data_IF_366182638350
#
_entry.id   IF_366182638350
#
_cell.length_a   1.000
_cell.length_b   1.000
_cell.length_c   1.000
_cell.angle_alpha   90.00
_cell.angle_beta   90.00
_cell.angle_gamma   90.00
#
_symmetry.space_group_name_H-M   'P 1'
#
loop_
_entity.id
_entity.type
_entity.pdbx_description
1 polymer ?
#
# COMPACT_ATOMS: atom_id res chain seq x y z
N UNK A 1 11.40 17.36 15.87
CA UNK A 1 11.39 15.87 15.63
C UNK A 1 12.41 15.89 15.02
N UNK A 2 13.10 14.49 15.18
CA UNK A 2 14.22 14.09 14.31
C UNK A 2 13.76 12.94 13.75
N UNK A 3 14.87 11.82 12.95
CA UNK A 3 14.61 11.29 11.44
C UNK A 3 13.84 9.71 12.71
N UNK A 4 14.02 9.61 13.77
CA UNK A 4 13.90 8.45 14.46
C UNK A 4 11.82 8.26 14.75
N UNK A 5 11.40 6.96 14.22
CA UNK A 5 10.46 6.96 14.47
C UNK A 5 10.46 6.59 15.72
N UNK A 6 9.26 7.30 16.95
CA UNK A 6 9.12 6.74 18.18
C UNK A 6 7.84 6.28 18.32
N UNK A 7 6.33 6.21 17.38
CA UNK A 7 5.72 5.18 17.45
C UNK A 7 5.54 3.76 18.04
N UNK A 8 4.27 3.61 18.34
CA UNK A 8 4.52 1.84 18.96
C UNK A 8 4.48 0.80 17.27
N UNK A 9 5.24 0.14 17.36
CA UNK A 9 4.95 -0.95 16.02
C UNK A 9 4.13 -1.71 16.34
N UNK A 10 3.51 -2.25 15.24
CA UNK A 10 2.11 -2.64 15.37
C UNK A 10 3.13 -4.55 16.19
N UNK A 11 2.13 -5.34 17.14
CA UNK A 11 2.56 -6.50 17.59
C UNK A 11 3.52 -7.22 17.26
N UNK A 12 2.96 -7.67 15.56
CA UNK A 12 3.77 -8.29 14.81
C UNK A 12 4.94 -7.93 14.34
N UNK A 13 5.32 -6.87 13.93
CA UNK A 13 5.64 -6.13 12.86
C UNK A 13 7.56 -6.80 13.62
N UNK A 14 8.15 -6.64 14.43
CA UNK A 14 9.52 -7.20 14.66
C UNK A 14 9.74 -8.68 14.00
N UNK A 15 8.40 -9.63 14.53
CA UNK A 15 8.61 -10.92 13.64
C UNK A 15 8.48 -10.77 12.31
N UNK A 16 7.91 -10.40 11.71
CA UNK A 16 7.51 -9.75 10.22
C UNK A 16 8.97 -9.50 9.79
N UNK A 17 9.34 -8.59 10.23
CA UNK A 17 10.80 -7.99 9.85
C UNK A 17 12.34 -8.72 9.66
N UNK A 18 12.32 -9.32 10.92
CA UNK A 18 13.23 -10.56 11.49
C UNK A 18 12.70 -11.52 10.50
N UNK A 19 11.64 -12.51 9.57
CA UNK A 19 11.60 -13.36 8.51
C UNK A 19 11.97 -12.75 7.20
N UNK A 20 11.44 -11.02 7.22
CA UNK A 20 11.72 -10.63 5.84
C UNK A 20 13.12 -10.40 5.47
N UNK A 21 14.23 -10.08 6.70
CA UNK A 21 15.43 -9.90 6.67
C UNK A 21 16.05 -11.59 6.02
N UNK A 22 15.36 -12.48 6.70
CA UNK A 22 16.19 -14.07 6.81
C UNK A 22 15.75 -14.56 5.02
N UNK A 23 14.54 -14.17 4.96
CA UNK A 23 14.61 -14.22 3.13
C UNK A 23 15.20 -13.70 2.21
N UNK A 24 15.27 -12.69 2.23
CA UNK A 24 16.53 -11.77 1.66
C UNK A 24 15.35 -11.00 0.94
N UNK A 25 14.32 -10.65 0.93
CA UNK A 25 13.78 -9.62 0.89
C UNK A 25 14.25 -8.49 0.56
N UNK A 26 14.18 -7.44 -0.18
CA UNK A 26 14.69 -6.31 -0.28
C UNK A 26 14.30 -5.11 -0.72
N UNK A 27 12.82 -5.15 -0.99
CA UNK A 27 11.96 -4.03 -0.94
C UNK A 27 11.13 -3.80 0.04
N UNK A 28 11.19 -4.11 1.50
CA UNK A 28 11.00 -3.75 2.61
C UNK A 28 10.20 -2.21 2.54
N UNK A 29 9.02 -2.07 2.84
CA UNK A 29 8.26 -0.66 3.17
C UNK A 29 8.91 0.21 4.44
N UNK A 30 9.32 1.53 3.64
CA UNK A 30 9.67 2.47 4.94
C UNK A 30 8.90 2.67 6.32
N UNK A 31 9.40 1.90 7.41
CA UNK A 31 9.22 2.69 8.20
C UNK A 31 8.15 3.98 8.93
N UNK A 32 8.63 4.74 8.52
CA UNK A 32 7.90 6.11 8.48
C UNK A 32 6.53 6.23 7.76
N UNK A 33 6.51 5.90 6.28
CA UNK A 33 5.83 5.32 5.15
C UNK A 33 4.43 4.70 6.27
N UNK A 34 5.27 3.50 6.58
CA UNK A 34 4.25 2.61 7.49
C UNK A 34 3.35 3.06 8.42
N UNK A 35 3.73 4.44 9.21
CA UNK A 35 3.27 5.26 10.12
C UNK A 35 2.48 5.96 9.86
N UNK A 36 2.85 6.61 8.91
CA UNK A 36 1.80 7.48 7.73
C UNK A 36 0.75 6.61 7.31
N UNK A 37 0.68 5.12 6.68
CA UNK A 37 -0.49 4.41 6.39
C UNK A 37 -1.16 4.04 7.35
N UNK A 38 -0.62 3.65 8.90
CA UNK A 38 -1.38 3.54 10.15
C UNK A 38 -2.38 4.73 10.34
N UNK A 39 -2.12 5.81 10.67
CA UNK A 39 -2.44 7.04 10.93
C UNK A 39 -3.93 7.64 9.93
N UNK A 40 -3.73 7.32 8.57
CA UNK A 40 -4.66 7.41 7.56
C UNK A 40 -5.54 6.73 7.72
N UNK A 41 -5.74 5.26 8.28
CA UNK A 41 -6.33 3.92 8.16
C UNK A 41 -7.05 4.41 8.98
N UNK A 42 -6.71 4.86 10.49
CA UNK A 42 -7.81 5.02 11.52
C UNK A 42 -8.69 5.84 11.57
N UNK A 43 -8.41 7.03 10.58
CA UNK A 43 -9.59 8.11 9.63
C UNK A 43 -10.86 7.35 9.10
N UNK A 44 -10.88 5.81 9.03
CA UNK A 44 -11.62 5.14 7.94
C UNK A 44 -12.33 4.36 9.16
N UNK A 45 -13.45 4.71 9.56
CA UNK A 45 -14.10 3.55 10.73
C UNK A 45 -14.89 2.76 10.01
N UNK A 46 -15.26 1.47 9.85
CA UNK A 46 -15.70 0.34 9.29
C UNK A 46 -15.16 0.31 7.45
N UNK A 47 -14.35 1.01 7.28
CA UNK A 47 -13.89 1.29 5.80
C UNK A 47 -13.40 -0.18 4.91
N UNK A 48 -13.20 0.35 3.91
CA UNK A 48 -12.76 -1.39 2.71
C UNK A 48 -12.09 -1.18 2.22
N UNK A 49 -10.66 -1.39 2.61
CA UNK A 49 -9.06 -1.53 2.08
C UNK A 49 -8.45 -2.45 1.33
N UNK A 50 -8.02 -1.57 0.19
CA UNK A 50 -7.17 -2.51 -0.37
C UNK A 50 -5.34 -2.54 -0.48
N UNK A 51 -4.76 -3.27 -0.75
CA UNK A 51 -3.51 -3.39 -0.72
C UNK A 51 -2.90 -4.25 -1.72
N UNK A 52 -2.53 -3.32 -3.22
CA UNK A 52 -1.66 -3.73 -3.87
C UNK A 52 0.18 -4.07 -3.51
N UNK A 53 0.39 -4.83 -3.32
CA UNK A 53 1.54 -5.44 -2.84
C UNK A 53 2.06 -5.69 -1.67
N UNK A 54 1.23 -7.11 -1.12
CA UNK A 54 1.52 -7.29 0.20
C UNK A 54 2.99 -7.14 0.69
N UNK A 55 3.93 -8.07 -0.37
CA UNK A 55 5.31 -8.54 0.07
C UNK A 55 5.18 -9.11 1.35
N UNK A 56 6.33 -9.47 2.55
CA UNK A 56 6.36 -10.10 3.87
C UNK A 56 5.01 -9.45 4.61
N UNK A 57 4.25 -8.81 4.59
CA UNK A 57 3.03 -7.89 5.43
C UNK A 57 3.68 -6.90 6.13
N UNK A 58 5.14 -6.01 6.32
CA UNK A 58 5.08 -5.21 6.48
C UNK A 58 4.25 -3.60 7.12
N UNK A 59 3.83 -3.47 5.41
CA UNK A 59 2.90 -1.95 5.62
C UNK A 59 1.33 -2.93 5.94
N UNK A 60 0.96 -4.06 5.68
CA UNK A 60 -0.37 -4.60 5.94
C UNK A 60 -0.31 -4.51 7.72
N UNK A 61 0.66 -4.96 8.48
CA UNK A 61 0.82 -4.77 9.80
C UNK A 61 0.27 -3.97 10.67
N UNK A 62 0.90 -2.23 10.18
CA UNK A 62 0.40 -1.28 10.14
C UNK A 62 -0.82 -0.61 9.56
N UNK A 63 -1.46 -0.76 8.50
CA UNK A 63 -3.10 -0.58 8.06
C UNK A 63 -3.80 -1.21 8.78
N UNK A 64 -3.62 -2.72 9.65
CA UNK A 64 -4.15 -3.50 10.26
C UNK A 64 -4.25 -2.77 11.65
N UNK A 65 -3.22 -2.16 11.93
CA UNK A 65 -3.29 -1.81 13.70
C UNK A 65 -3.76 -0.46 13.37
N UNK A 66 -3.77 0.14 12.57
CA UNK A 66 -4.84 1.79 12.35
C UNK A 66 -5.88 1.58 12.00
N UNK A 67 -6.73 0.15 11.95
CA UNK A 67 -7.95 -0.34 11.46
C UNK A 67 -8.55 -0.07 12.53
N UNK A 68 -10.04 -0.06 12.57
CA UNK A 68 -10.88 -0.35 13.29
C UNK A 68 -11.32 -2.22 13.62
N UNK A 69 -12.17 -2.69 14.76
CA UNK A 69 -12.94 -4.12 14.22
C UNK A 69 -13.25 -3.98 13.07
N UNK A 70 -14.44 -3.18 12.60
CA UNK A 70 -15.20 -3.34 11.64
C UNK A 70 -14.99 -3.00 10.12
N UNK A 71 -13.56 -2.95 10.15
CA UNK A 71 -12.88 -2.61 8.42
C UNK A 71 -12.39 -3.76 8.25
N UNK A 72 -12.64 -3.82 6.99
CA UNK A 72 -11.78 -4.94 6.07
C UNK A 72 -10.20 -4.71 5.28
N UNK A 73 -9.89 -5.51 5.01
CA UNK A 73 -8.54 -5.17 4.01
C UNK A 73 -8.36 -6.47 3.46
N UNK A 74 -7.92 -5.99 1.97
CA UNK A 74 -7.97 -7.27 0.86
C UNK A 74 -6.50 -6.89 0.31
N UNK A 75 -5.28 -7.65 0.67
CA UNK A 75 -3.79 -7.41 0.37
C UNK A 75 -3.72 -8.58 -0.79
N UNK A 76 -2.66 -7.94 -1.71
CA UNK A 76 -2.64 -9.02 -2.69
C UNK A 76 -0.91 -8.95 -3.08
N UNK A 77 -1.07 -9.79 -3.84
CA UNK A 77 0.44 -9.96 -3.61
C UNK A 77 0.80 -11.55 -5.03
N UNK A 78 1.74 -11.70 -5.62
CA UNK A 78 1.84 -12.33 -6.56
C UNK A 78 3.33 -13.59 -6.20
N UNK A 79 3.91 -12.97 -5.09
CA UNK A 79 5.53 -13.34 -4.90
C UNK A 79 4.52 -14.68 -3.39
N UNK A 80 4.38 -15.84 -3.76
CA UNK A 80 3.41 -17.12 -2.44
C UNK A 80 4.65 -16.85 -1.32
N UNK A 81 6.12 -16.90 -1.75
CA UNK A 81 6.93 -17.15 -0.76
C UNK A 81 7.10 -16.17 0.39
N UNK A 82 7.12 -14.50 0.14
CA UNK A 82 6.53 -13.59 0.86
C UNK A 82 4.84 -13.40 1.21
N UNK A 83 3.74 -13.68 0.54
CA UNK A 83 3.17 -14.10 1.16
C UNK A 83 2.48 -14.85 1.94
N UNK A 84 3.30 -15.92 2.04
CA UNK A 84 3.56 -16.98 3.31
C UNK A 84 4.07 -16.48 4.66
N UNK A 85 4.78 -15.68 4.37
CA UNK A 85 5.52 -15.02 5.55
C UNK A 85 4.35 -13.96 6.50
N UNK A 86 3.41 -13.19 5.38
CA UNK A 86 2.41 -12.17 5.93
C UNK A 86 1.62 -13.37 6.20
N UNK A 87 1.18 -14.22 5.64
CA UNK A 87 -0.02 -15.27 6.41
C UNK A 87 0.46 -15.98 7.68
N UNK A 88 1.79 -16.40 7.90
CA UNK A 88 2.12 -17.04 9.73
C UNK A 88 2.34 -16.05 9.92
N UNK A 89 1.99 -14.42 10.24
CA UNK A 89 2.41 -13.37 11.20
C UNK A 89 0.86 -12.46 11.31
N UNK A 90 -0.04 -12.39 10.10
CA UNK A 90 -0.97 -11.72 9.85
C UNK A 90 -2.43 -12.60 9.64
N UNK A 91 -2.45 -13.89 9.15
CA UNK A 91 -3.40 -14.84 8.84
C UNK A 91 -4.52 -15.09 9.93
N UNK A 92 -4.08 -14.50 11.39
CA UNK A 92 -5.48 -14.58 12.57
C UNK A 92 -5.88 -13.60 12.35
N UNK A 93 -6.04 -12.15 11.92
CA UNK A 93 -6.73 -11.64 11.83
C UNK A 93 -7.81 -11.28 11.19
N UNK A 94 -9.05 -11.42 11.96
CA UNK A 94 -10.30 -11.86 10.63
C UNK A 94 -10.79 -11.02 9.78
N UNK A 95 -9.90 -9.62 9.90
CA UNK A 95 -10.42 -8.34 8.88
C UNK A 95 -9.70 -8.50 7.76
N UNK A 96 -8.47 -8.97 7.81
CA UNK A 96 -7.42 -9.65 6.51
C UNK A 96 -7.77 -10.30 6.04
N UNK A 97 -7.90 -10.51 4.22
CA UNK A 97 -7.91 -11.62 3.27
C UNK A 97 -6.93 -11.44 2.41
N UNK A 98 -5.74 -12.18 2.32
CA UNK A 98 -4.59 -12.29 1.47
C UNK A 98 -4.70 -12.90 0.61
N UNK A 99 -4.87 -12.49 -0.84
CA UNK A 99 -4.96 -13.16 -1.91
C UNK A 99 -3.63 -13.46 -2.86
N UNK A 100 -3.60 -14.47 -3.07
CA UNK A 100 -2.30 -14.93 -4.01
C UNK A 100 -2.83 -14.96 -5.49
N UNK A 101 -2.13 -13.74 -6.30
CA UNK A 101 -2.95 -13.38 -7.53
C UNK A 101 -1.82 -12.50 -8.02
N UNK A 102 -1.51 -12.88 -9.55
CA UNK A 102 -1.13 -11.28 -10.35
C UNK A 102 -1.97 -10.26 -10.13
N UNK A 103 -1.52 -8.53 -10.06
CA UNK A 103 -2.30 -7.66 -9.97
C UNK A 103 -3.45 -7.14 -10.58
N UNK A 104 -3.15 -7.68 -12.37
CA UNK A 104 -3.87 -7.51 -13.18
C UNK A 104 -4.85 -8.14 -13.15
N UNK A 105 -4.40 -9.84 -13.26
CA UNK A 105 -5.65 -10.47 -13.08
C UNK A 105 -6.74 -10.51 -11.77
N UNK A 106 -6.31 -9.80 -10.99
CA UNK A 106 -7.29 -9.57 -9.73
C UNK A 106 -7.83 -8.49 -9.95
N UNK A 107 -7.45 -7.51 -10.30
CA UNK A 107 -8.06 -5.84 -10.78
C UNK A 107 -9.04 -6.42 -12.09
N UNK A 108 -8.87 -6.95 -13.34
CA UNK A 108 -9.96 -7.07 -14.17
C UNK A 108 -10.92 -8.12 -13.56
N UNK A 109 -11.05 -8.79 -12.56
CA UNK A 109 -11.77 -10.32 -11.86
C UNK A 109 -12.64 -9.15 -10.95
N UNK A 110 -12.22 -8.04 -10.48
CA UNK A 110 -13.26 -7.22 -9.41
C UNK A 110 -13.45 -5.92 -10.18
N UNK A 111 -13.71 -5.20 -10.99
CA UNK A 111 -14.43 -4.07 -11.45
C UNK A 111 -15.08 -3.02 -10.87
N UNK A 112 -15.99 -4.20 -10.37
CA UNK A 112 -17.27 -3.63 -9.23
C UNK A 112 -16.91 -2.57 -7.90
N UNK A 113 -15.62 -3.26 -7.54
CA UNK A 113 -15.15 -3.10 -6.17
C UNK A 113 -14.71 -1.77 -5.64
N UNK A 114 -15.35 -1.72 -4.84
CA UNK A 114 -15.47 0.08 -3.73
C UNK A 114 -14.48 -0.01 -2.61
N UNK A 115 -13.52 1.22 -2.53
CA UNK A 115 -12.53 0.72 -1.20
C UNK A 115 -12.78 2.19 -0.80
N UNK A 116 -12.09 2.51 0.63
CA UNK A 116 -12.68 3.78 0.89
C UNK A 116 -11.08 4.18 0.95
N UNK A 117 -9.73 3.23 1.03
CA UNK A 117 -8.45 3.40 1.48
C UNK A 117 -7.76 2.01 0.16
N UNK A 118 -6.97 3.16 -0.87
CA UNK A 118 -5.93 1.92 -1.62
C UNK A 118 -4.60 2.30 -1.39
N UNK A 119 -3.82 1.55 -0.77
CA UNK A 119 -2.45 1.61 -1.00
C UNK A 119 -1.78 0.74 -2.14
N UNK A 120 -1.07 1.32 -3.08
CA UNK A 120 -0.70 0.93 -4.52
C UNK A 120 0.97 0.89 -4.24
N UNK A 121 1.44 -0.36 -3.80
CA UNK A 121 2.81 -0.68 -3.16
C UNK A 121 3.31 -1.72 -4.53
N UNK A 122 2.75 -1.20 -5.71
CA UNK A 122 3.53 -2.47 -6.48
C UNK A 122 2.82 -1.59 -8.08
N UNK A 123 3.68 -2.37 -9.33
CA UNK A 123 3.42 -1.92 -10.75
C UNK A 123 1.79 -1.63 -10.98
N UNK A 124 1.19 -2.61 -10.49
CA UNK A 124 -0.28 -2.16 -10.82
C UNK A 124 -1.17 -1.18 -9.96
N UNK A 125 -1.83 -0.74 -10.33
CA UNK A 125 -2.34 0.90 -9.18
C UNK A 125 -1.81 1.98 -9.66
N UNK A 126 -0.46 1.99 -10.07
CA UNK A 126 0.85 2.98 -10.47
C UNK A 126 0.82 3.28 -11.95
N UNK A 127 1.64 1.98 -12.41
CA UNK A 127 2.03 2.44 -13.77
C UNK A 127 1.17 1.73 -14.62
N UNK A 128 0.33 0.73 -13.98
CA UNK A 128 -0.57 -0.13 -14.72
C UNK A 128 -2.00 -0.47 -14.06
N UNK A 129 -2.87 -0.36 -14.91
CA UNK A 129 -4.33 -0.03 -14.80
C UNK A 129 -4.40 1.25 -13.55
N UNK A 130 -3.54 2.31 -14.01
CA UNK A 130 -4.47 3.31 -12.95
C UNK A 130 -5.61 3.72 -13.14
N UNK A 131 -6.42 3.71 -14.24
CA UNK A 131 -7.93 4.03 -14.15
C UNK A 131 -8.50 3.17 -13.67
N UNK A 132 -8.30 2.05 -13.91
CA UNK A 132 -9.23 0.82 -13.04
C UNK A 132 -9.42 1.21 -11.50
N UNK A 133 -8.28 1.27 -11.13
CA UNK A 133 -7.90 1.42 -10.06
C UNK A 133 -8.33 2.23 -8.85
N UNK A 134 -8.08 3.42 -9.59
CA UNK A 134 -8.57 4.79 -9.48
C UNK A 134 -10.21 4.98 -9.66
N UNK A 135 -10.99 4.29 -10.59
CA UNK A 135 -12.01 4.01 -10.42
C UNK A 135 -13.02 3.12 -9.36
N UNK A 136 -11.93 1.81 -8.51
CA UNK A 136 -12.89 1.32 -7.48
C UNK A 136 -12.32 2.42 -5.70
N UNK A 137 -11.75 3.52 -6.17
CA UNK A 137 -12.11 4.93 -4.82
C UNK A 137 -13.47 4.87 -4.77
N UNK A 138 -14.31 4.72 -3.33
CA UNK A 138 -15.44 5.82 -3.44
C UNK A 138 -15.15 7.01 -3.24
N UNK A 139 -16.05 8.13 -3.32
CA UNK A 139 -15.76 10.10 -3.04
C UNK A 139 -15.02 9.89 -1.51
N UNK A 140 -14.19 10.81 -1.48
CA UNK A 140 -13.71 10.88 -0.53
C UNK A 140 -12.56 9.56 0.33
N UNK A 141 -12.27 8.32 -0.80
CA UNK A 141 -11.07 7.53 -0.13
C UNK A 141 -10.35 7.68 -0.50
N UNK A 142 -8.86 7.78 0.20
CA UNK A 142 -7.47 7.54 0.31
C UNK A 142 -6.96 6.74 -1.09
N UNK A 143 -5.80 7.44 -1.50
CA UNK A 143 -5.29 6.88 -2.93
C UNK A 143 -3.78 7.14 -2.59
N UNK A 144 -2.81 6.29 -2.19
CA UNK A 144 -1.55 6.28 -1.64
C UNK A 144 -0.62 5.46 -2.69
N UNK A 145 0.46 6.33 -2.75
CA UNK A 145 1.30 5.65 -3.20
C UNK A 145 3.00 5.72 -2.94
N UNK A 146 3.90 4.60 -2.77
CA UNK A 146 4.59 4.68 -2.50
C UNK A 146 5.69 4.93 -3.22
N UNK A 147 7.14 4.77 -2.98
CA UNK A 147 8.52 4.63 -4.25
C UNK A 147 8.12 5.45 -5.36
N UNK A 148 8.24 7.23 -4.46
CA UNK A 148 8.08 8.09 -6.29
C UNK A 148 8.99 9.48 -5.88
N UNK A 149 10.34 8.71 -5.00
CA UNK A 149 11.90 9.22 -5.07
C UNK A 149 12.74 8.22 -5.76
N UNK A 150 13.74 8.83 -6.25
CA UNK A 150 14.46 8.11 -6.79
C UNK A 150 15.18 6.44 -5.79
N UNK A 151 15.02 5.54 -6.38
CA UNK A 151 15.64 4.97 -4.35
C UNK A 151 16.66 3.87 -6.15
N UNK A 152 18.10 3.31 -5.23
CA UNK A 152 19.12 2.62 -6.06
C UNK A 152 19.00 1.24 -6.48
N UNK A 153 17.60 0.74 -6.15
CA UNK A 153 17.04 -0.27 -6.75
C UNK A 153 16.14 -0.16 -7.85
N UNK A 154 16.08 1.00 -8.29
CA UNK A 154 15.10 1.25 -9.65
C UNK A 154 15.64 0.67 -10.96
N UNK A 155 14.54 -0.30 -11.09
CA UNK A 155 15.18 -0.60 -12.62
C UNK A 155 14.95 0.96 -13.78
N UNK A 156 15.27 0.10 -14.77
CA UNK A 156 16.12 1.14 -15.97
C UNK A 156 14.23 1.70 -16.32
N UNK A 157 14.65 3.19 -16.67
CA UNK A 157 13.15 3.61 -16.60
C UNK A 157 12.12 3.60 -16.23
N UNK A 158 12.69 3.36 -14.70
CA UNK A 158 10.87 3.63 -13.67
C UNK A 158 10.98 5.06 -13.38
N UNK A 159 11.72 5.78 -12.97
CA UNK A 159 12.12 7.39 -13.21
C UNK A 159 11.11 7.64 -14.41
N UNK A 160 11.11 7.75 -15.47
CA UNK A 160 10.38 7.86 -16.43
C UNK A 160 8.69 7.69 -16.47
N UNK A 161 8.31 6.31 -16.04
CA UNK A 161 7.27 6.32 -15.25
C UNK A 161 6.82 7.02 -14.09
N UNK A 162 7.91 7.09 -12.83
CA UNK A 162 7.24 7.79 -11.97
C UNK A 162 6.87 9.67 -12.28
N UNK A 163 7.47 10.06 -13.25
CA UNK A 163 7.17 11.29 -13.99
C UNK A 163 6.18 11.52 -14.57
N UNK A 164 5.76 10.04 -15.86
CA UNK A 164 4.24 10.27 -16.00
C UNK A 164 3.22 10.29 -15.56
N UNK A 165 3.40 9.03 -14.34
CA UNK A 165 2.55 9.08 -13.57
C UNK A 165 2.15 10.01 -12.69
N UNK A 166 3.09 11.23 -12.14
CA UNK A 166 2.72 12.43 -11.72
C UNK A 166 2.47 13.31 -12.41
N UNK A 167 2.32 13.37 -13.38
CA UNK A 167 2.26 14.46 -14.22
C UNK A 167 0.17 14.15 -14.76
N UNK A 168 0.23 12.53 -14.87
CA UNK A 168 -1.28 12.21 -15.28
C UNK A 168 -1.93 12.52 -13.96
N UNK A 169 -1.66 12.45 -12.42
CA UNK A 169 -2.28 12.55 -11.03
C UNK A 169 -2.46 14.04 -11.22
N UNK A 170 -1.71 15.26 -11.65
CA UNK A 170 -1.92 16.26 -11.26
C UNK A 170 -2.65 16.92 -12.62
N UNK A 171 -2.84 16.33 -13.79
CA UNK A 171 -3.86 16.74 -14.04
C UNK A 171 -5.62 16.41 -14.07
N UNK A 172 -5.38 15.37 -13.05
CA UNK A 172 -6.83 14.75 -12.52
C UNK A 172 -7.87 16.24 -11.92
N UNK A 173 -9.10 15.86 -12.44
CA UNK A 173 -9.74 17.29 -11.64
C UNK A 173 -10.52 16.63 -10.85
N UNK A 174 -10.93 14.63 -10.27
CA UNK A 174 -11.40 14.16 -9.59
C UNK A 174 -10.38 13.73 -8.78
N UNK A 175 -9.35 14.69 -8.34
CA UNK A 175 -8.79 13.51 -7.38
C UNK A 175 -8.04 15.34 -6.76
N UNK A 176 -7.87 15.44 -4.95
CA UNK A 176 -7.23 15.83 -4.35
C UNK A 176 -5.69 15.30 -4.31
N UNK A 177 -4.72 16.00 -4.99
CA UNK A 177 -3.36 15.44 -4.24
C UNK A 177 -2.28 16.36 -3.83
N UNK A 178 -1.38 15.59 -3.08
CA UNK A 178 -0.75 15.80 -1.87
C UNK A 178 1.09 15.14 -2.20
N UNK A 179 1.93 15.85 -3.19
CA UNK A 179 3.23 14.65 -2.78
C UNK A 179 4.30 15.37 -1.50
N UNK A 180 4.72 14.25 -1.07
CA UNK A 180 5.26 14.20 0.10
C UNK A 180 6.96 13.43 -0.77
N UNK A 181 8.12 14.90 -0.55
CA UNK A 181 9.41 14.39 -0.68
C UNK A 181 10.30 13.99 0.31
N UNK A 182 9.54 13.13 1.34
CA UNK A 182 10.11 12.62 2.42
C UNK A 182 10.22 11.01 2.21
N UNK A 183 11.09 10.19 3.15
CA UNK A 183 10.48 8.88 3.05
C UNK A 183 11.40 8.10 1.56
N UNK A 184 10.86 7.56 1.30
CA UNK A 184 10.44 7.01 -0.45
C UNK A 184 9.72 7.90 -1.57
N UNK A 185 9.61 8.75 -0.79
CA UNK A 185 8.74 9.94 -1.69
C UNK A 185 7.23 9.12 -1.98
N UNK A 186 5.94 9.89 -1.31
CA UNK A 186 4.85 9.22 -1.35
C UNK A 186 3.75 10.35 -1.86
N UNK A 187 2.88 9.63 -2.94
CA UNK A 187 1.84 10.57 -3.32
C UNK A 187 0.29 10.17 -2.37
N UNK A 188 0.07 10.74 -2.12
CA UNK A 188 -1.54 10.78 -1.11
C UNK A 188 -2.52 11.54 -2.07
N UNK A 189 -3.67 10.59 -2.59
CA UNK A 189 -4.76 11.58 -3.24
C UNK A 189 -5.86 11.15 -2.30
N UNK A 190 -6.91 12.12 -2.25
CA UNK A 190 -8.41 12.08 -2.52
C UNK A 190 -9.31 12.28 -3.45
N UNK A 191 -10.46 11.20 -3.51
CA UNK A 191 -11.36 11.07 -4.51
C UNK A 191 -12.45 11.68 -4.15
N UNK A 192 -12.68 12.88 -5.23
CA UNK A 192 -13.60 14.11 -5.13
C UNK A 192 -14.97 13.27 -5.29
#
# INVERSE_FOLDING_TARGET
MNQDINQPLPAAYLAIDEATKASGFTMASDISTCSLLKTLAASKPGGRFLELGTGTGLSTSWILDGMDPHSTLVSIDHEASFLEIAGNHLGGDPRLTLTHSDGEDWVNANPGEKYDYIFADTWHGKYLLLDEVLNMLNPGAFYIIDDMLPQPNWPEGHDKKAEKLIQDLDNRPDLIVTKQVWATGIILAVKR
#
